data_IF_950724012105
#
_entry.id   IF_950724012105
#
_cell.length_a   1.000
_cell.length_b   1.000
_cell.length_c   1.000
_cell.angle_alpha   90.00
_cell.angle_beta   90.00
_cell.angle_gamma   90.00
#
_symmetry.space_group_name_H-M   'P 1'
#
loop_
_entity.id
_entity.type
_entity.pdbx_description
1 polymer ?
#
# COMPACT_ATOMS: atom_id res chain seq x y z
N UNK A 1 6.66 -23.35 -66.87
CA UNK A 1 4.84 -23.03 -66.29
C UNK A 1 4.90 -23.75 -64.68
N UNK A 2 5.15 -22.95 -63.78
CA UNK A 2 5.32 -24.30 -62.37
C UNK A 2 3.65 -23.30 -61.84
N UNK A 3 2.65 -23.85 -61.53
CA UNK A 3 1.52 -23.47 -60.91
C UNK A 3 2.19 -23.42 -59.81
N UNK A 4 1.84 -22.65 -58.87
CA UNK A 4 1.78 -22.53 -57.22
C UNK A 4 0.47 -22.80 -56.57
N UNK A 5 0.03 -23.66 -56.41
CA UNK A 5 -1.19 -23.52 -55.21
C UNK A 5 -1.08 -23.34 -54.06
N UNK A 6 -1.15 -21.77 -54.18
CA UNK A 6 -1.95 -21.43 -52.68
C UNK A 6 -2.92 -22.44 -51.71
N UNK A 7 -2.28 -23.33 -50.51
CA UNK A 7 -2.95 -23.39 -50.12
C UNK A 7 -2.95 -22.09 -48.87
N UNK A 8 -4.83 -22.33 -48.79
CA UNK A 8 -5.50 -21.56 -48.21
C UNK A 8 -5.77 -22.31 -46.72
N UNK A 9 -4.76 -21.85 -45.79
CA UNK A 9 -5.40 -22.49 -44.54
C UNK A 9 -6.57 -21.71 -44.04
N UNK A 10 -7.70 -22.20 -44.18
CA UNK A 10 -9.17 -21.77 -43.47
C UNK A 10 -8.79 -22.28 -42.19
N UNK A 11 -8.79 -21.29 -41.08
CA UNK A 11 -8.80 -21.47 -40.00
C UNK A 11 -10.37 -21.45 -39.39
N UNK A 12 -11.33 -22.41 -39.19
CA UNK A 12 -12.29 -22.21 -38.65
C UNK A 12 -12.65 -22.06 -37.16
N UNK A 13 -12.84 -20.48 -37.15
CA UNK A 13 -12.67 -20.20 -35.29
C UNK A 13 -14.15 -20.82 -35.36
N UNK A 14 -13.62 -21.67 -33.72
CA UNK A 14 -14.30 -22.40 -32.79
C UNK A 14 -14.84 -21.67 -31.93
N UNK A 15 -16.43 -21.83 -32.31
CA UNK A 15 -17.07 -20.81 -31.40
C UNK A 15 -17.37 -21.52 -30.04
N UNK A 16 -16.77 -20.71 -28.82
CA UNK A 16 -16.61 -21.31 -27.40
C UNK A 16 -17.58 -20.41 -26.98
N UNK A 17 -18.31 -21.57 -26.46
CA UNK A 17 -19.59 -21.23 -25.68
C UNK A 17 -19.23 -20.80 -24.37
N UNK A 18 -19.80 -19.69 -23.89
CA UNK A 18 -19.68 -19.08 -22.82
C UNK A 18 -20.60 -19.90 -21.71
N UNK A 19 -19.74 -20.75 -20.98
CA UNK A 19 -20.12 -21.28 -19.79
C UNK A 19 -20.37 -20.95 -18.63
N UNK A 20 -21.49 -20.26 -18.04
CA UNK A 20 -21.72 -19.72 -16.59
C UNK A 20 -21.85 -20.88 -15.86
N UNK A 21 -21.16 -20.66 -14.77
CA UNK A 21 -20.71 -21.48 -13.63
C UNK A 21 -21.14 -20.84 -12.10
N UNK A 22 -21.60 -19.70 -12.56
CA UNK A 22 -22.25 -19.12 -10.85
C UNK A 22 -23.40 -20.11 -10.88
N UNK A 23 -23.49 -20.18 -9.21
CA UNK A 23 -24.37 -21.23 -8.95
C UNK A 23 -24.30 -22.46 -8.71
N UNK A 24 -22.92 -22.90 -9.14
CA UNK A 24 -22.51 -24.39 -9.02
C UNK A 24 -22.25 -24.30 -7.21
N UNK A 25 -22.18 -25.47 -6.55
CA UNK A 25 -21.83 -25.20 -5.41
C UNK A 25 -19.61 -25.48 -5.47
N UNK A 26 -19.45 -25.91 -6.25
CA UNK A 26 -17.92 -26.59 -6.15
C UNK A 26 -16.63 -25.33 -6.88
N UNK A 27 -17.93 -24.24 -7.48
CA UNK A 27 -17.32 -23.31 -8.53
C UNK A 27 -17.57 -21.97 -6.76
N UNK A 28 -18.82 -21.92 -6.45
CA UNK A 28 -18.99 -20.68 -5.36
C UNK A 28 -17.77 -20.99 -3.86
N UNK A 29 -17.90 -22.29 -3.59
CA UNK A 29 -16.70 -22.62 -3.03
C UNK A 29 -15.25 -22.28 -3.32
N UNK A 30 -14.76 -22.57 -4.43
CA UNK A 30 -13.04 -22.16 -5.11
C UNK A 30 -13.53 -20.68 -5.17
N UNK A 31 -14.48 -19.84 -5.58
CA UNK A 31 -14.48 -18.34 -5.59
C UNK A 31 -14.40 -18.20 -3.84
N UNK A 32 -14.86 -18.85 -3.01
CA UNK A 32 -14.82 -18.37 -1.73
C UNK A 32 -13.32 -18.49 -0.85
N UNK A 33 -12.68 -19.60 -1.46
CA UNK A 33 -11.58 -19.41 -1.06
C UNK A 33 -10.24 -18.80 -2.01
N UNK A 34 -10.27 -18.55 -2.95
CA UNK A 34 -9.44 -17.36 -3.59
C UNK A 34 -9.72 -16.19 -3.24
N UNK A 35 -10.55 -15.79 -2.64
CA UNK A 35 -11.11 -14.08 -1.70
C UNK A 35 -10.78 -14.47 -0.28
N UNK A 36 -10.45 -15.30 0.40
CA UNK A 36 -10.02 -15.50 1.38
C UNK A 36 -8.54 -15.75 1.60
N UNK A 37 -8.24 -16.32 0.50
CA UNK A 37 -6.35 -16.27 0.48
C UNK A 37 -6.03 -14.58 -0.01
N UNK A 38 -6.69 -14.28 -0.55
CA UNK A 38 -6.32 -12.71 -1.25
C UNK A 38 -6.33 -11.92 -0.01
N UNK A 39 -7.38 -11.65 0.22
CA UNK A 39 -7.81 -10.67 2.07
C UNK A 39 -6.71 -10.94 2.58
N UNK A 40 -6.89 -12.36 2.94
CA UNK A 40 -5.23 -12.86 4.23
C UNK A 40 -3.67 -11.93 3.37
N UNK A 41 -3.67 -12.09 2.32
CA UNK A 41 -2.64 -11.29 1.56
C UNK A 41 -2.58 -9.74 1.77
N UNK A 42 -3.21 -8.94 1.18
CA UNK A 42 -4.12 -7.53 1.84
C UNK A 42 -4.18 -7.30 3.32
N UNK A 43 -4.61 -8.02 3.87
CA UNK A 43 -4.35 -7.77 5.60
C UNK A 43 -2.97 -7.67 6.06
N UNK A 44 -1.80 -8.70 5.56
CA UNK A 44 -0.80 -8.76 6.00
C UNK A 44 0.00 -8.17 5.60
N UNK A 45 -0.21 -7.18 4.15
CA UNK A 45 0.51 -6.27 3.51
C UNK A 45 0.39 -4.94 4.07
N UNK A 46 -1.04 -4.39 4.68
CA UNK A 46 -1.37 -3.56 5.62
C UNK A 46 -0.92 -2.92 6.37
N UNK A 47 -0.65 -4.19 7.39
CA UNK A 47 -0.26 -4.65 8.76
C UNK A 47 1.30 -4.25 8.40
N UNK A 48 2.06 -4.91 7.59
CA UNK A 48 3.22 -4.91 7.55
C UNK A 48 3.60 -3.45 7.11
N UNK A 49 3.10 -2.73 5.87
CA UNK A 49 3.32 -1.35 5.66
C UNK A 49 3.26 -0.13 6.50
N UNK A 50 2.39 -0.39 7.80
CA UNK A 50 2.16 0.29 9.09
C UNK A 50 2.94 0.02 9.81
N UNK A 51 3.39 -0.37 10.07
CA UNK A 51 4.82 -1.13 10.75
C UNK A 51 5.61 -1.03 10.60
N UNK A 52 6.27 -0.71 8.90
CA UNK A 52 7.51 -0.58 8.36
C UNK A 52 7.58 0.98 8.56
N UNK A 53 6.59 1.92 8.27
CA UNK A 53 6.16 2.96 8.62
C UNK A 53 6.56 3.78 9.84
N UNK A 54 5.84 2.90 10.93
CA UNK A 54 6.05 3.43 12.41
C UNK A 54 7.66 3.48 12.70
N UNK A 55 8.14 2.27 11.96
CA UNK A 55 9.70 1.63 12.62
C UNK A 55 10.46 2.94 12.03
N UNK A 56 10.27 3.11 10.56
CA UNK A 56 10.97 4.01 9.96
C UNK A 56 10.96 5.59 10.99
N UNK A 57 9.57 5.93 11.10
CA UNK A 57 9.71 7.06 11.98
C UNK A 57 10.85 7.18 12.89
N UNK A 58 10.22 6.16 13.91
CA UNK A 58 11.35 5.79 15.12
C UNK A 58 13.13 5.86 14.91
N UNK A 59 13.01 5.00 13.76
CA UNK A 59 14.47 4.66 13.54
C UNK A 59 15.28 6.06 12.75
N UNK A 60 14.63 7.23 12.18
CA UNK A 60 15.18 8.68 11.47
C UNK A 60 15.02 9.50 13.02
N UNK A 61 14.46 9.34 13.80
CA UNK A 61 14.32 10.27 14.96
C UNK A 61 15.36 9.79 15.78
N UNK A 62 15.48 8.13 16.26
CA UNK A 62 17.23 8.20 16.86
C UNK A 62 18.27 8.83 16.74
N UNK A 63 18.29 9.43 15.60
CA UNK A 63 19.24 9.61 14.51
C UNK A 63 19.44 11.28 14.97
N UNK A 64 18.58 12.22 15.59
CA UNK A 64 18.36 13.40 15.84
C UNK A 64 19.62 14.36 16.38
N UNK A 65 20.07 13.99 16.92
CA UNK A 65 21.37 14.39 17.65
C UNK A 65 22.51 14.44 17.08
N UNK A 66 22.53 13.52 15.83
CA UNK A 66 23.65 13.26 14.54
C UNK A 66 23.34 14.43 13.33
N UNK A 67 21.79 14.23 13.28
CA UNK A 67 21.32 15.52 12.67
C UNK A 67 21.54 17.09 13.21
N UNK A 68 21.16 16.97 14.40
CA UNK A 68 22.15 18.51 14.72
C UNK A 68 23.40 18.58 14.72
N UNK A 69 24.33 17.98 15.25
CA UNK A 69 25.68 17.56 14.67
C UNK A 69 26.08 18.06 13.49
N UNK A 70 25.46 17.54 12.58
CA UNK A 70 24.87 17.72 11.01
C UNK A 70 24.49 19.47 10.61
N UNK A 71 24.22 20.27 11.38
CA UNK A 71 23.15 21.52 11.30
C UNK A 71 22.20 20.56 10.12
N UNK A 72 21.55 19.71 10.18
CA UNK A 72 20.42 18.88 9.58
C UNK A 72 19.43 19.19 9.90
N UNK A 73 18.11 20.04 9.61
CA UNK A 73 16.53 19.95 10.39
C UNK A 73 15.85 19.81 9.33
N UNK A 74 14.84 19.65 9.87
CA UNK A 74 13.21 19.77 9.39
C UNK A 74 13.00 19.06 8.60
N UNK A 75 12.92 19.91 6.61
CA UNK A 75 12.64 19.26 5.68
C UNK A 75 13.96 18.93 5.41
N UNK A 76 15.32 19.22 5.50
CA UNK A 76 16.56 19.24 4.81
C UNK A 76 16.37 17.09 5.12
N UNK A 77 16.10 16.60 6.66
CA UNK A 77 16.60 15.47 7.23
C UNK A 77 15.65 14.70 6.14
N UNK A 78 14.47 15.16 6.22
CA UNK A 78 13.21 14.24 5.19
C UNK A 78 13.63 14.23 4.34
N UNK A 79 14.74 14.93 2.90
CA UNK A 79 14.86 15.20 1.76
C UNK A 79 15.84 14.17 1.60
N UNK A 80 17.38 14.11 2.47
CA UNK A 80 18.27 13.89 2.53
C UNK A 80 17.89 12.10 2.50
N UNK A 81 17.02 12.03 3.41
CA UNK A 81 16.63 10.09 3.92
C UNK A 81 16.06 9.71 2.81
N UNK A 82 14.63 10.78 2.23
CA UNK A 82 14.66 10.46 1.15
C UNK A 82 15.48 9.68 0.07
N UNK A 83 16.21 10.05 -0.34
CA UNK A 83 17.39 10.59 -1.56
C UNK A 83 17.93 9.18 -1.28
N UNK A 84 18.84 8.97 -0.16
CA UNK A 84 19.46 7.80 0.17
C UNK A 84 18.57 6.44 0.02
N UNK A 85 17.44 5.97 0.42
CA UNK A 85 16.42 4.91 0.27
C UNK A 85 15.91 5.05 -0.79
N UNK A 86 15.56 5.83 -1.50
CA UNK A 86 14.94 6.28 -2.78
C UNK A 86 13.36 5.78 -2.71
N UNK A 87 12.89 6.75 -1.37
CA UNK A 87 11.63 7.15 -1.30
C UNK A 87 11.10 7.97 -1.86
N UNK A 88 9.92 8.37 -1.36
CA UNK A 88 8.80 9.85 -1.78
C UNK A 88 9.46 10.63 -0.43
N UNK A 89 9.71 11.98 -0.41
CA UNK A 89 10.29 12.52 0.65
C UNK A 89 8.66 12.97 1.35
N UNK A 90 7.12 12.48 1.15
CA UNK A 90 6.03 12.33 2.02
C UNK A 90 5.80 11.35 2.86
N UNK A 91 6.39 10.19 2.15
CA UNK A 91 6.74 8.86 3.18
C UNK A 91 7.36 9.07 4.07
N UNK A 92 8.79 9.69 3.79
CA UNK A 92 9.76 9.73 4.76
C UNK A 92 8.90 10.72 6.32
N UNK A 93 8.23 11.90 5.58
CA UNK A 93 7.92 13.01 6.42
C UNK A 93 6.59 11.96 7.49
N UNK A 94 5.67 11.31 6.41
CA UNK A 94 4.24 10.73 7.59
C UNK A 94 5.14 9.35 8.13
N UNK A 95 5.99 8.91 7.77
CA UNK A 95 6.60 7.79 8.97
C UNK A 95 7.33 8.72 10.30
N UNK A 96 7.98 9.93 9.97
CA UNK A 96 8.38 10.10 11.25
C UNK A 96 6.88 10.59 11.87
N UNK A 97 6.31 11.66 11.17
CA UNK A 97 4.91 12.05 12.12
C UNK A 97 3.84 11.18 12.68
N UNK A 98 4.26 9.78 12.34
CA UNK A 98 3.11 8.48 12.31
C UNK A 98 3.86 8.13 14.14
N UNK A 99 5.11 7.88 13.91
CA UNK A 99 5.53 7.84 15.48
C UNK A 99 5.70 8.59 16.56
N UNK A 100 6.15 10.27 15.94
CA UNK A 100 6.01 11.31 16.78
C UNK A 100 4.48 11.21 17.19
N UNK A 101 3.59 10.87 16.53
CA UNK A 101 1.73 11.67 17.28
C UNK A 101 1.50 10.20 17.73
N UNK A 102 1.73 9.03 17.55
CA UNK A 102 1.32 7.64 18.15
C UNK A 102 2.02 6.57 18.59
N UNK A 103 3.64 6.98 19.39
CA UNK A 103 4.71 6.11 19.56
C UNK A 103 4.41 4.46 20.32
N UNK A 104 3.38 4.19 20.53
CA UNK A 104 2.77 3.03 20.41
C UNK A 104 2.13 2.42 19.14
N UNK A 105 2.32 1.84 18.63
CA UNK A 105 1.50 1.62 17.47
C UNK A 105 0.33 0.61 17.68
N UNK A 106 0.53 -0.29 18.94
CA UNK A 106 -0.66 -1.35 19.49
C UNK A 106 -1.87 -0.55 20.32
N UNK A 107 -1.56 0.65 21.19
CA UNK A 107 -2.22 1.48 21.42
C UNK A 107 -3.00 2.35 20.53
N UNK A 108 -2.33 2.88 19.43
CA UNK A 108 -2.90 3.60 18.55
C UNK A 108 -4.21 2.48 17.60
N UNK A 109 -3.98 1.61 17.16
CA UNK A 109 -4.57 0.81 16.35
C UNK A 109 -5.70 0.11 17.72
N UNK A 110 -5.63 -0.01 18.53
CA UNK A 110 -6.72 -0.24 19.55
C UNK A 110 -7.87 0.69 19.85
N UNK A 111 -7.11 2.09 19.94
CA UNK A 111 -7.88 3.66 19.78
C UNK A 111 -9.07 3.76 18.51
N UNK A 112 -8.39 3.35 17.18
CA UNK A 112 -9.50 3.33 16.08
C UNK A 112 -10.17 2.59 16.16
N UNK A 113 -11.95 2.70 15.50
CA UNK A 113 -13.21 2.12 15.26
C UNK A 113 -12.66 0.70 14.53
N UNK A 114 -12.24 1.01 13.16
CA UNK A 114 -11.21 -0.13 12.35
C UNK A 114 -9.99 -1.12 12.98
N UNK A 115 -9.52 -0.82 13.87
CA UNK A 115 -8.60 -2.05 14.32
C UNK A 115 -7.33 -2.05 13.67
N UNK A 116 -6.93 -2.84 13.22
CA UNK A 116 -5.84 -3.86 12.37
C UNK A 116 -6.38 -3.52 11.09
N UNK A 117 -7.97 -2.96 11.07
CA UNK A 117 -8.55 -3.28 9.43
C UNK A 117 -8.16 -1.80 8.55
N UNK A 118 -7.64 -0.68 9.46
CA UNK A 118 -7.36 0.56 8.85
C UNK A 118 -6.52 0.67 8.05
N UNK A 119 -6.35 1.02 6.74
CA UNK A 119 -5.85 1.66 5.73
C UNK A 119 -4.92 2.77 5.93
N UNK A 120 -3.52 2.39 5.62
CA UNK A 120 -2.33 3.40 5.69
C UNK A 120 -2.58 4.84 5.05
N UNK A 121 -3.55 5.07 3.60
CA UNK A 121 -4.59 6.15 3.23
C UNK A 121 -5.08 6.80 4.37
N UNK A 122 -6.07 6.16 5.05
CA UNK A 122 -7.13 6.86 6.38
C UNK A 122 -6.45 7.21 7.21
N UNK A 123 -4.82 6.18 7.76
CA UNK A 123 -3.93 6.82 8.79
C UNK A 123 -3.38 8.49 8.38
N UNK A 124 -3.29 8.61 7.42
CA UNK A 124 -2.69 9.99 6.58
C UNK A 124 -3.23 10.86 6.70
N UNK A 125 -4.67 10.91 6.24
CA UNK A 125 -5.81 11.88 6.07
C UNK A 125 -6.17 12.41 6.81
N UNK A 126 -6.40 11.11 7.90
CA UNK A 126 -7.48 11.54 8.73
C UNK A 126 -6.67 11.83 10.20
N UNK A 127 -5.51 11.32 10.36
CA UNK A 127 -4.52 11.39 11.67
C UNK A 127 -3.15 12.02 11.50
N UNK A 128 -2.44 12.23 10.21
CA UNK A 128 -1.27 12.21 10.09
C UNK A 128 -1.07 14.39 9.23
N UNK A 129 -2.18 14.45 7.97
CA UNK A 129 -2.66 15.35 7.81
C UNK A 129 -3.17 16.45 9.00
N UNK A 130 -2.17 17.70 8.82
CA UNK A 130 -3.20 19.42 9.33
C UNK A 130 -4.71 19.51 8.81
N UNK A 131 -5.51 19.85 9.65
CA UNK A 131 -6.93 20.22 8.51
C UNK A 131 -6.25 21.55 7.89
N UNK A 132 -6.49 21.47 6.24
CA UNK A 132 -6.80 22.39 5.56
C UNK A 132 -7.44 24.15 5.96
N UNK A 133 -6.79 24.75 6.92
CA UNK A 133 -7.33 25.98 7.37
C UNK A 133 -8.00 26.60 5.74
N UNK A 134 -8.01 25.76 5.02
CA UNK A 134 -8.98 26.77 3.90
C UNK A 134 -10.06 26.31 3.23
N UNK A 135 -10.49 26.00 4.32
CA UNK A 135 -12.05 25.24 3.84
C UNK A 135 -13.24 25.52 5.12
N UNK A 136 -12.78 26.67 5.70
CA UNK A 136 -13.44 27.55 6.70
C UNK A 136 -13.67 28.97 6.54
N UNK A 137 -13.56 29.37 5.25
CA UNK A 137 -14.10 30.41 4.59
C UNK A 137 -14.90 30.34 3.49
#
# INVERSE_FOLDING_TARGET
MGNKKERVVSYKKKEIKKINLEGEDWYESLIGECEALWDAVIFNYKMTMMEGMHKLGLRILEENDNFKRSRIYGKEIVKQVAQSVRMGERMIYYGIRFYKKFPDLNQFLSSVSEGENISMRKIIMRYLTEPDKAREE
#
